data_IF_819979144963
#
_entry.id   IF_819979144963
#
_cell.length_a   1.000
_cell.length_b   1.000
_cell.length_c   1.000
_cell.angle_alpha   90.00
_cell.angle_beta   90.00
_cell.angle_gamma   90.00
#
_symmetry.space_group_name_H-M   'P 1'
#
loop_
_entity.id
_entity.type
_entity.pdbx_description
1 polymer ?
#
# COMPACT_ATOMS: atom_id res chain seq x y z
N UNK A 1 -12.85 -9.79 5.32
CA UNK A 1 -12.01 -9.39 4.55
C UNK A 1 -11.80 -7.64 4.30
N UNK A 2 -10.44 -7.80 4.50
CA UNK A 2 -10.53 -5.93 4.09
C UNK A 2 -10.56 -6.08 2.82
N UNK A 3 -11.01 -4.57 2.61
CA UNK A 3 -11.17 -4.49 0.92
C UNK A 3 -10.49 -4.44 -0.09
N UNK A 4 -8.75 -4.82 0.84
CA UNK A 4 -7.55 -5.10 0.01
C UNK A 4 -7.42 -6.60 -0.30
N UNK A 5 -7.58 -7.12 0.62
CA UNK A 5 -8.04 -8.60 -0.03
C UNK A 5 -8.87 -9.05 -1.10
N UNK A 6 -10.02 -8.74 -1.33
CA UNK A 6 -10.45 -8.95 -2.61
C UNK A 6 -9.94 -8.21 -3.47
N UNK A 7 -9.50 -7.05 -4.01
CA UNK A 7 -8.41 -6.50 -4.77
C UNK A 7 -7.65 -7.20 -5.53
N UNK A 8 -6.57 -7.62 -4.20
CA UNK A 8 -5.95 -8.50 -4.28
C UNK A 8 -5.99 -10.12 -5.44
N UNK A 9 -7.26 -10.61 -4.71
CA UNK A 9 -8.02 -11.36 -5.17
C UNK A 9 -8.31 -11.68 -6.61
N UNK A 10 -8.77 -10.48 -6.96
CA UNK A 10 -9.06 -10.33 -8.05
C UNK A 10 -7.91 -9.86 -9.40
N UNK A 11 -6.51 -9.72 -8.95
CA UNK A 11 -5.81 -9.17 -9.68
C UNK A 11 -4.94 -11.07 -9.76
N UNK A 12 -5.16 -11.93 -8.77
CA UNK A 12 -4.07 -12.98 -9.03
C UNK A 12 -4.93 -13.80 -9.70
N UNK A 13 -6.36 -14.29 -9.08
CA UNK A 13 -6.82 -15.69 -9.16
C UNK A 13 -6.75 -15.46 -10.94
N UNK A 14 -6.82 -17.28 -11.13
CA UNK A 14 -7.33 -17.59 -12.69
C UNK A 14 -8.34 -18.08 -13.02
N UNK A 15 -9.41 -17.64 -11.99
CA UNK A 15 -10.70 -17.88 -11.90
C UNK A 15 -11.65 -17.07 -10.51
N UNK A 16 -12.90 -16.71 -10.96
CA UNK A 16 -13.54 -15.81 -10.17
C UNK A 16 -14.85 -16.06 -10.30
N UNK A 17 -15.95 -16.06 -9.18
CA UNK A 17 -16.93 -16.05 -8.93
C UNK A 17 -18.11 -15.22 -9.65
N UNK A 18 -19.10 -15.05 -10.38
CA UNK A 18 -19.65 -14.33 -11.08
C UNK A 18 -21.07 -14.58 -10.70
N UNK A 19 -21.71 -13.45 -9.51
CA UNK A 19 -23.43 -13.36 -8.95
C UNK A 19 -23.96 -12.22 -9.92
N UNK A 20 -24.39 -12.33 -11.24
CA UNK A 20 -25.65 -11.52 -11.97
C UNK A 20 -26.58 -11.62 -11.51
N UNK A 21 -27.78 -10.22 -11.31
CA UNK A 21 -28.35 -10.46 -11.53
C UNK A 21 -29.40 -11.59 -12.37
N UNK A 22 -30.60 -11.79 -11.42
CA UNK A 22 -31.48 -12.72 -12.23
C UNK A 22 -30.66 -14.13 -13.18
N UNK A 23 -28.90 -14.52 -13.11
CA UNK A 23 -28.39 -15.46 -13.14
C UNK A 23 -27.80 -16.12 -12.02
N UNK A 24 -27.72 -17.69 -12.28
CA UNK A 24 -27.35 -18.51 -11.14
C UNK A 24 -25.74 -18.23 -11.07
N UNK A 25 -25.24 -18.25 -10.23
CA UNK A 25 -24.01 -18.04 -9.92
C UNK A 25 -23.06 -18.94 -10.33
N UNK A 26 -21.92 -18.56 -11.22
CA UNK A 26 -20.91 -19.47 -11.62
C UNK A 26 -19.73 -18.88 -12.05
N UNK A 27 -18.50 -19.78 -11.88
CA UNK A 27 -17.19 -19.64 -12.33
C UNK A 27 -16.83 -19.49 -13.82
N UNK A 28 -15.90 -18.32 -13.51
CA UNK A 28 -15.37 -17.99 -14.88
C UNK A 28 -13.71 -17.78 -14.64
N UNK A 29 -13.19 -17.91 -15.97
CA UNK A 29 -12.05 -17.64 -16.36
C UNK A 29 -11.54 -16.25 -15.81
N UNK A 30 -10.46 -15.52 -15.42
CA UNK A 30 -10.22 -14.40 -14.79
C UNK A 30 -9.28 -13.90 -15.97
N UNK A 31 -9.68 -12.84 -17.21
CA UNK A 31 -9.03 -12.23 -17.55
C UNK A 31 -8.90 -10.55 -17.85
N UNK A 32 -9.08 -10.25 -16.67
CA UNK A 32 -9.40 -9.09 -15.89
C UNK A 32 -7.69 -8.30 -16.15
N UNK A 33 -7.81 -7.40 -16.52
CA UNK A 33 -6.57 -6.43 -16.35
C UNK A 33 -7.41 -4.67 -15.97
N UNK A 34 -6.75 -4.38 -14.59
CA UNK A 34 -7.68 -3.26 -13.81
C UNK A 34 -6.37 -2.05 -14.07
N UNK A 35 -7.09 -0.67 -14.70
CA UNK A 35 -6.08 0.43 -14.56
C UNK A 35 -7.34 1.21 -13.69
N UNK A 36 -6.37 2.19 -13.12
CA UNK A 36 -7.38 2.97 -12.05
C UNK A 36 -6.91 4.14 -12.47
N UNK A 37 -7.59 5.31 -12.69
CA UNK A 37 -6.96 6.66 -12.38
C UNK A 37 -7.43 7.66 -11.08
N UNK A 38 -6.92 7.85 -10.32
CA UNK A 38 -7.52 8.95 -9.03
C UNK A 38 -6.26 10.28 -8.80
N UNK A 39 -7.15 10.69 -8.19
CA UNK A 39 -6.81 12.49 -8.27
C UNK A 39 -6.45 12.83 -6.67
N UNK A 40 -6.59 11.56 -5.95
CA UNK A 40 -6.44 11.41 -4.38
C UNK A 40 -5.25 11.02 -4.05
N UNK A 41 -4.34 11.92 -2.79
CA UNK A 41 -3.54 11.67 -2.24
C UNK A 41 -2.91 9.89 -1.68
N UNK A 42 -4.24 9.88 -0.71
CA UNK A 42 -4.60 8.57 -0.42
C UNK A 42 -6.04 7.70 -1.18
N UNK A 43 -5.14 6.91 -2.55
CA UNK A 43 -5.98 5.94 -2.71
C UNK A 43 -6.64 4.59 -2.64
N UNK A 44 -5.43 3.81 -2.23
CA UNK A 44 -5.14 2.64 -1.90
C UNK A 44 -4.00 2.80 -0.73
N UNK A 45 -4.30 1.98 0.22
CA UNK A 45 -3.07 1.27 1.00
C UNK A 45 -2.24 0.94 0.42
N UNK A 46 -1.49 0.56 0.37
CA UNK A 46 -0.35 -0.07 -0.09
C UNK A 46 0.69 -0.10 0.36
N UNK A 47 1.06 -1.36 0.97
CA UNK A 47 2.32 -2.08 1.60
C UNK A 47 3.92 -1.86 0.69
N UNK A 48 5.13 -1.75 1.32
CA UNK A 48 6.20 -1.82 0.61
C UNK A 48 6.43 -3.21 -0.27
N UNK A 49 5.91 -4.03 0.37
CA UNK A 49 6.18 -5.52 -0.05
C UNK A 49 5.67 -5.57 -1.47
N UNK A 50 4.43 -5.02 -1.48
CA UNK A 50 3.40 -4.85 -3.07
C UNK A 50 4.40 -4.82 -4.14
N UNK A 51 3.96 -5.85 -5.08
CA UNK A 51 4.48 -6.59 -6.17
C UNK A 51 3.95 -6.42 -7.48
N UNK A 52 2.32 -5.71 -7.20
CA UNK A 52 1.44 -6.25 -8.18
C UNK A 52 0.67 -4.78 -9.07
N UNK A 53 1.18 -3.44 -8.37
CA UNK A 53 0.80 -2.50 -8.72
C UNK A 53 1.77 -1.30 -9.11
N UNK A 54 1.75 -1.36 -11.08
CA UNK A 54 2.75 -0.21 -10.90
C UNK A 54 1.73 1.07 -10.62
N UNK A 55 2.58 2.08 -10.21
CA UNK A 55 2.11 3.54 -9.87
C UNK A 55 2.78 4.66 -10.57
N UNK A 56 2.21 5.69 -11.23
CA UNK A 56 2.81 6.40 -12.25
C UNK A 56 1.99 8.28 -11.96
N UNK A 57 2.52 9.50 -11.95
CA UNK A 57 2.38 9.92 -12.50
C UNK A 57 1.66 10.47 -14.33
N UNK A 58 0.75 10.60 -14.26
CA UNK A 58 0.25 11.25 -15.65
C UNK A 58 1.30 11.92 -16.43
N UNK A 59 1.82 11.91 -17.15
CA UNK A 59 2.41 12.59 -19.04
C UNK A 59 1.78 12.57 -19.56
N UNK A 60 2.02 14.31 -20.07
CA UNK A 60 1.07 14.51 -21.68
C UNK A 60 1.83 14.63 -22.27
N UNK A 61 3.17 14.03 -22.28
CA UNK A 61 4.24 14.56 -23.36
C UNK A 61 3.88 13.41 -25.08
N UNK A 62 3.14 12.43 -24.50
CA UNK A 62 2.79 11.49 -25.66
C UNK A 62 1.19 11.47 -26.24
N UNK A 63 0.53 12.45 -25.42
CA UNK A 63 -0.72 12.90 -25.67
C UNK A 63 -1.04 13.08 -27.28
N UNK A 64 -2.41 11.89 -27.68
CA UNK A 64 -2.50 11.57 -29.50
C UNK A 64 -1.57 11.18 -30.29
N UNK A 65 -0.16 11.10 -29.81
CA UNK A 65 0.62 10.39 -30.39
C UNK A 65 0.52 8.96 -31.07
N UNK A 66 -0.42 8.59 -31.96
CA UNK A 66 -1.03 7.70 -32.17
C UNK A 66 0.59 6.48 -32.61
N UNK A 67 1.37 7.29 -33.61
CA UNK A 67 2.66 6.69 -34.15
C UNK A 67 3.48 5.98 -33.13
N UNK A 68 3.99 6.87 -32.28
CA UNK A 68 4.56 6.56 -30.61
C UNK A 68 4.01 5.08 -30.14
N UNK A 69 2.79 4.87 -29.72
CA UNK A 69 2.26 3.66 -29.45
C UNK A 69 2.31 2.56 -30.51
N UNK A 70 2.03 2.98 -31.80
CA UNK A 70 2.12 1.76 -32.94
C UNK A 70 3.56 0.99 -32.91
N UNK A 71 4.60 1.88 -32.74
CA UNK A 71 5.99 1.65 -32.86
C UNK A 71 6.45 1.30 -31.56
N UNK A 72 5.51 1.07 -30.68
CA UNK A 72 6.66 0.66 -29.19
C UNK A 72 6.82 -0.70 -29.62
N UNK A 73 7.88 -0.97 -29.10
CA UNK A 73 8.23 -2.38 -28.80
C UNK A 73 8.30 -2.80 -27.64
N UNK A 74 7.53 -3.98 -27.46
CA UNK A 74 6.70 -4.63 -25.84
C UNK A 74 7.31 -5.62 -25.73
N UNK A 75 8.38 -6.60 -26.80
CA UNK A 75 8.68 -7.74 -26.92
C UNK A 75 9.33 -8.16 -25.74
N UNK A 76 10.32 -7.48 -24.75
CA UNK A 76 11.13 -7.51 -23.80
C UNK A 76 10.35 -7.07 -22.57
N UNK A 77 8.96 -6.52 -22.82
CA UNK A 77 8.24 -6.36 -21.47
C UNK A 77 7.93 -7.52 -20.70
N UNK A 78 8.15 -7.37 -19.53
CA UNK A 78 8.05 -7.95 -18.17
C UNK A 78 7.01 -7.61 -17.14
N UNK A 79 5.49 -7.94 -17.39
CA UNK A 79 4.50 -7.55 -16.95
C UNK A 79 4.69 -7.56 -15.03
N UNK A 80 5.63 -8.46 -14.33
CA UNK A 80 6.04 -8.71 -13.00
C UNK A 80 7.00 -8.46 -12.58
N UNK A 81 7.88 -7.93 -13.75
CA UNK A 81 9.26 -6.48 -13.24
C UNK A 81 8.19 -5.11 -13.10
N UNK A 82 7.49 -5.08 -11.83
CA UNK A 82 7.28 -3.68 -11.74
C UNK A 82 8.04 -2.86 -11.02
N UNK A 83 8.75 -1.76 -11.14
CA UNK A 83 9.54 -0.86 -10.68
C UNK A 83 9.13 -0.12 -9.62
N UNK A 84 9.84 0.31 -8.64
CA UNK A 84 9.44 1.09 -7.63
C UNK A 84 9.48 2.51 -7.93
N UNK A 85 9.01 3.61 -8.42
CA UNK A 85 8.65 4.79 -8.88
C UNK A 85 8.63 5.45 -7.52
N UNK A 86 8.72 7.00 -7.92
CA UNK A 86 8.43 8.02 -6.85
C UNK A 86 7.29 8.04 -6.46
N UNK A 87 6.14 8.00 -7.61
CA UNK A 87 4.57 8.51 -6.87
C UNK A 87 4.33 6.94 -6.10
N UNK A 88 4.70 5.89 -6.89
CA UNK A 88 4.67 4.57 -5.47
C UNK A 88 5.72 4.63 -4.22
N UNK A 89 6.35 5.20 -4.25
CA UNK A 89 6.77 5.67 -2.96
C UNK A 89 6.04 6.28 -1.89
N UNK A 90 5.58 7.44 -2.07
CA UNK A 90 4.75 8.24 -1.87
C UNK A 90 3.48 8.04 -1.31
N UNK A 91 2.55 7.24 -2.19
CA UNK A 91 1.77 6.42 -1.68
C UNK A 91 2.18 4.90 -0.42
N UNK A 92 2.89 4.38 -1.00
CA UNK A 92 3.46 3.75 0.59
C UNK A 92 3.82 4.79 1.61
N UNK A 93 4.32 5.59 1.57
CA UNK A 93 4.71 6.55 2.91
C UNK A 93 3.49 6.99 3.06
N UNK A 94 2.34 7.47 2.41
CA UNK A 94 1.19 7.86 3.12
C UNK A 94 0.03 6.95 3.48
N UNK A 95 0.28 5.43 2.94
CA UNK A 95 0.07 3.93 3.74
C UNK A 95 0.20 4.00 5.22
N UNK A 96 1.29 4.37 5.33
CA UNK A 96 1.76 3.88 6.86
C UNK A 96 1.26 4.61 7.77
N UNK A 97 0.86 4.20 8.73
CA UNK A 97 0.62 3.76 10.17
C UNK A 97 1.18 5.64 10.62
N UNK A 98 0.36 6.26 11.37
CA UNK A 98 1.29 7.36 11.93
C UNK A 98 2.08 7.53 13.40
N UNK A 99 1.78 5.67 13.76
CA UNK A 99 2.43 5.34 14.79
C UNK A 99 4.06 4.10 14.35
N UNK A 100 3.36 3.80 12.92
CA UNK A 100 4.27 3.21 12.34
C UNK A 100 5.29 4.07 12.17
N UNK A 101 5.19 5.30 11.13
CA UNK A 101 5.76 5.98 10.85
C UNK A 101 6.89 6.90 11.71
N UNK A 102 6.59 7.23 12.60
CA UNK A 102 7.15 7.19 14.20
C UNK A 102 8.34 5.99 14.51
N UNK A 103 8.12 4.82 14.77
CA UNK A 103 8.87 3.72 14.90
C UNK A 103 9.85 3.43 13.77
N UNK A 104 9.36 4.07 12.63
CA UNK A 104 10.79 3.96 11.72
C UNK A 104 11.72 4.99 11.72
N UNK A 105 11.19 6.50 11.75
CA UNK A 105 11.36 7.66 11.85
C UNK A 105 12.84 7.67 13.13
N UNK A 106 12.36 7.07 14.76
CA UNK A 106 12.76 6.68 15.42
C UNK A 106 13.54 5.06 16.02
N UNK A 107 13.89 4.78 14.90
CA UNK A 107 14.17 3.00 15.15
C UNK A 107 15.06 2.75 16.17
N UNK A 108 16.53 3.74 15.77
CA UNK A 108 17.56 3.40 16.69
C UNK A 108 17.39 3.83 18.31
N UNK A 109 16.53 4.76 18.20
CA UNK A 109 16.11 5.17 19.64
C UNK A 109 15.20 4.10 20.64
N UNK A 110 14.63 3.20 19.32
CA UNK A 110 13.66 2.36 19.93
C UNK A 110 14.50 1.19 20.41
N UNK A 111 15.48 0.82 19.08
CA UNK A 111 16.78 -0.57 19.82
C UNK A 111 17.39 0.20 20.73
N UNK A 112 18.00 1.30 21.49
CA UNK A 112 18.42 1.32 22.17
C UNK A 112 17.72 1.66 23.59
N UNK A 113 16.42 1.39 23.38
CA UNK A 113 15.69 1.14 25.06
C UNK A 113 15.20 2.79 24.95
N UNK A 114 14.55 3.26 24.14
CA UNK A 114 13.80 4.77 24.80
C UNK A 114 13.19 4.50 26.00
N UNK A 115 12.62 5.95 27.11
CA UNK A 115 11.67 5.82 28.03
C UNK A 115 10.63 6.32 27.24
N UNK A 116 9.23 5.79 28.04
CA UNK A 116 8.22 6.22 27.60
C UNK A 116 7.69 7.55 27.68
N UNK A 117 8.59 8.24 28.14
CA UNK A 117 8.03 9.63 28.29
C UNK A 117 8.91 10.65 27.28
N UNK A 118 10.23 10.14 27.02
CA UNK A 118 10.49 11.04 25.53
C UNK A 118 9.02 10.20 24.00
N UNK A 119 8.52 8.82 24.21
CA UNK A 119 8.61 8.59 23.14
C UNK A 119 6.84 9.15 22.56
N UNK A 120 5.86 9.56 24.20
CA UNK A 120 4.75 10.37 24.64
C UNK A 120 5.01 11.64 23.55
N UNK A 121 6.40 12.33 23.55
CA UNK A 121 6.32 13.35 22.99
C UNK A 121 6.71 13.63 21.60
N UNK A 122 6.65 11.80 20.89
CA UNK A 122 6.71 12.02 19.37
C UNK A 122 5.54 11.76 18.96
N UNK A 123 4.29 12.13 19.59
CA UNK A 123 2.95 11.42 19.25
C UNK A 123 2.30 12.79 18.33
N UNK A 124 2.18 11.56 16.94
CA UNK A 124 1.45 12.53 15.85
C UNK A 124 0.37 13.43 16.23
N UNK A 125 0.08 14.78 15.95
CA UNK A 125 -0.75 16.11 16.68
C UNK A 125 -2.39 15.52 16.37
N UNK A 126 -2.54 14.88 15.29
CA UNK A 126 -3.76 14.57 14.69
C UNK A 126 -4.29 12.82 15.81
N UNK A 127 -3.48 12.38 16.39
CA UNK A 127 -3.49 11.50 17.26
C UNK A 127 -4.03 11.61 18.87
N UNK A 128 -5.10 11.10 19.01
CA UNK A 128 -5.36 10.66 21.15
C UNK A 128 -4.66 10.20 21.24
N UNK A 129 -3.81 10.99 22.70
CA UNK A 129 -2.67 10.18 23.81
C UNK A 129 -2.72 8.68 23.67
N UNK A 130 -4.16 8.86 24.70
CA UNK A 130 -4.51 7.03 24.98
C UNK A 130 -4.37 6.06 23.98
N UNK A 131 -4.72 6.58 22.46
CA UNK A 131 -4.86 5.79 21.16
C UNK A 131 -3.50 5.64 21.08
N UNK A 132 -2.72 6.49 21.02
CA UNK A 132 -1.14 6.53 20.87
C UNK A 132 -0.20 5.81 21.76
N UNK A 133 -0.77 5.60 22.84
CA UNK A 133 -0.12 5.00 24.34
C UNK A 133 -1.18 3.16 23.98
N UNK A 134 -1.96 3.21 23.33
CA UNK A 134 -2.35 1.96 23.19
C UNK A 134 -1.76 1.14 22.38
N UNK A 135 -1.31 1.86 21.09
CA UNK A 135 -0.79 1.89 20.23
C UNK A 135 0.70 1.33 19.95
N UNK A 136 1.30 1.45 21.00
CA UNK A 136 3.04 2.04 20.77
C UNK A 136 3.26 0.89 22.02
N UNK A 137 2.46 0.46 22.77
CA UNK A 137 2.78 -0.39 24.33
C UNK A 137 2.69 -1.37 23.59
N UNK A 138 2.49 -1.86 22.79
CA UNK A 138 2.79 -3.23 21.51
C UNK A 138 3.93 -3.45 20.92
N UNK A 139 4.99 -2.21 20.91
CA UNK A 139 6.62 -2.22 20.54
C UNK A 139 7.23 -1.32 21.58
N UNK A 140 6.99 -1.22 23.23
CA UNK A 140 7.51 -0.99 24.07
C UNK A 140 7.99 -2.57 25.08
N UNK A 141 7.13 -3.35 25.16
CA UNK A 141 7.47 -4.17 26.03
C UNK A 141 8.20 -4.79 26.06
N UNK A 142 9.00 -4.45 26.55
CA UNK A 142 9.96 -5.14 27.95
C UNK A 142 9.28 -5.30 29.19
N UNK A 143 8.57 -6.02 29.87
CA UNK A 143 7.89 -6.36 31.05
C UNK A 143 9.69 -6.40 31.40
N UNK A 144 9.96 -5.09 32.16
CA UNK A 144 10.73 -5.65 33.25
C UNK A 144 10.13 -6.37 34.42
N UNK A 145 10.13 -7.43 34.20
CA UNK A 145 10.15 -8.31 35.42
C UNK A 145 11.55 -7.50 36.17
N UNK A 146 11.11 -6.75 37.12
CA UNK A 146 11.97 -6.52 38.35
C UNK A 146 11.31 -7.63 39.74
N UNK A 147 12.39 -8.54 39.97
CA UNK A 147 12.35 -9.71 41.03
C UNK A 147 11.28 -9.35 41.75
#
# INVERSE_FOLDING_TARGET
MSNMDALKSIITEDSCVINEKYVPKHEVENVMNIMIVINNIYPLKIDNSERRYVVCECSSVHRGNLVYFTNLDISQFNPRNIPMTQAKKDIIKASISPVDDVIICYFKSFRDGVTCNIVEGWRPQEMKLKNYQLAIKKYMCKDTETD
#
